data_IF_532314459624
#
_entry.id   IF_532314459624
#
_cell.length_a   1.000
_cell.length_b   1.000
_cell.length_c   1.000
_cell.angle_alpha   90.00
_cell.angle_beta   90.00
_cell.angle_gamma   90.00
#
_symmetry.space_group_name_H-M   'P 1'
#
loop_
_entity.id
_entity.type
_entity.pdbx_description
1 polymer ?
#
# COMPACT_ATOMS: atom_id res chain seq x y z
N UNK A 1 1.00 -12.55 -9.86
CA UNK A 1 1.32 -12.73 -8.85
C UNK A 1 2.72 -13.27 -8.45
N UNK A 2 3.30 -12.70 -8.46
CA UNK A 2 5.14 -12.18 -7.67
C UNK A 2 5.03 -13.58 -6.91
N UNK A 3 6.42 -14.62 -7.44
CA UNK A 3 6.73 -15.19 -6.17
C UNK A 3 7.52 -14.62 -4.67
N UNK A 4 7.28 -15.40 -3.77
CA UNK A 4 7.52 -15.24 -2.73
C UNK A 4 9.59 -14.69 -2.57
N UNK A 5 10.04 -15.38 -3.99
CA UNK A 5 11.31 -14.73 -3.68
C UNK A 5 11.82 -13.37 -4.77
N UNK A 6 11.11 -13.61 -5.97
CA UNK A 6 11.05 -11.96 -6.29
C UNK A 6 10.57 -11.25 -5.63
N UNK A 7 8.91 -11.52 -4.41
CA UNK A 7 9.04 -10.13 -3.76
C UNK A 7 9.69 -9.83 -2.85
N UNK A 8 10.29 -10.79 -2.44
CA UNK A 8 11.92 -10.49 -1.10
C UNK A 8 13.13 -9.74 -1.83
N UNK A 9 13.17 -10.18 -3.02
CA UNK A 9 14.59 -9.43 -3.74
C UNK A 9 13.98 -7.93 -4.44
N UNK A 10 12.95 -8.07 -4.63
CA UNK A 10 12.29 -6.62 -4.73
C UNK A 10 12.11 -5.72 -3.70
N UNK A 11 11.73 -6.29 -2.61
CA UNK A 11 11.71 -5.38 -0.90
C UNK A 11 13.13 -5.10 -0.99
N UNK A 12 14.80 -6.18 -1.16
CA UNK A 12 15.91 -5.98 -1.22
C UNK A 12 16.33 -4.72 -2.06
N UNK A 13 15.98 -5.09 -2.99
CA UNK A 13 16.19 -3.55 -4.19
C UNK A 13 15.82 -2.57 -3.54
N UNK A 14 14.35 -2.99 -3.33
CA UNK A 14 14.04 -0.85 -2.48
C UNK A 14 15.09 -0.61 -1.48
N UNK A 15 15.03 -1.77 -0.65
CA UNK A 15 16.08 -1.24 0.68
C UNK A 15 17.24 -0.17 0.27
N UNK A 16 17.83 -1.17 -0.57
CA UNK A 16 19.11 -0.89 -1.29
C UNK A 16 19.32 0.60 -2.07
N UNK A 17 18.07 1.06 -2.46
CA UNK A 17 17.52 1.94 -3.28
C UNK A 17 17.54 3.37 -2.37
N UNK A 18 16.58 2.73 -0.85
CA UNK A 18 16.74 3.98 0.03
C UNK A 18 18.10 4.08 1.08
N UNK A 19 18.73 3.21 1.04
CA UNK A 19 20.17 3.55 2.08
C UNK A 19 20.68 4.06 1.56
N UNK A 20 21.29 3.32 -0.22
CA UNK A 20 21.82 4.40 -1.05
C UNK A 20 21.70 5.58 -1.48
N UNK A 21 20.33 5.88 -1.49
CA UNK A 21 20.02 7.64 -2.03
C UNK A 21 19.71 7.49 -3.35
N UNK A 22 20.22 6.48 -3.90
CA UNK A 22 20.07 5.97 -5.53
C UNK A 22 18.56 5.41 -6.24
N UNK A 23 17.83 6.33 -6.76
CA UNK A 23 17.08 6.09 -7.21
C UNK A 23 16.78 5.02 -8.68
N UNK A 24 16.05 4.08 -8.58
CA UNK A 24 15.89 2.78 -9.40
C UNK A 24 14.26 2.92 -10.40
N UNK A 25 14.72 2.21 -11.65
CA UNK A 25 13.53 1.76 -12.35
C UNK A 25 12.21 1.69 -11.62
N UNK A 26 11.37 2.07 -12.02
CA UNK A 26 9.77 1.36 -11.83
C UNK A 26 10.05 -0.08 -11.79
N UNK A 27 9.27 -0.53 -10.82
CA UNK A 27 9.60 -2.41 -10.77
C UNK A 27 8.55 -2.69 -11.68
N UNK A 28 7.49 -2.07 -12.31
CA UNK A 28 6.42 -2.55 -13.24
C UNK A 28 6.90 -2.58 -14.57
N UNK A 29 7.96 -1.98 -15.00
CA UNK A 29 8.89 -2.06 -16.46
C UNK A 29 9.48 -3.14 -15.89
N UNK A 30 9.99 -3.96 -15.28
CA UNK A 30 10.50 -5.17 -15.19
C UNK A 30 9.41 -6.41 -14.86
N UNK A 31 8.87 -6.04 -13.96
CA UNK A 31 7.96 -7.02 -13.41
C UNK A 31 6.39 -5.87 -13.79
N UNK A 32 6.13 -6.78 -14.85
CA UNK A 32 4.43 -6.49 -15.85
C UNK A 32 3.39 -7.16 -14.50
N UNK A 33 3.62 -7.89 -14.13
CA UNK A 33 2.81 -8.62 -13.41
C UNK A 33 2.44 -8.47 -12.07
N UNK A 34 3.20 -7.18 -11.55
CA UNK A 34 2.86 -6.64 -10.23
C UNK A 34 2.04 -5.90 -10.13
N UNK A 35 0.84 -6.50 -9.14
CA UNK A 35 -0.42 -6.34 -8.53
C UNK A 35 -0.04 -5.90 -7.36
N UNK A 36 -1.11 -4.68 -6.70
CA UNK A 36 -1.30 -3.99 -6.06
C UNK A 36 -1.02 -4.87 -4.17
N UNK A 37 -1.50 -6.30 -4.40
CA UNK A 37 -1.22 -7.16 -3.48
C UNK A 37 0.12 -7.65 -3.28
N UNK A 38 0.94 -7.78 -4.26
CA UNK A 38 2.38 -8.44 -4.55
C UNK A 38 3.27 -6.98 -4.50
N UNK A 39 2.73 -5.53 -4.00
CA UNK A 39 3.34 -4.26 -3.79
C UNK A 39 3.35 -3.94 -1.84
N UNK A 40 2.22 -4.49 -1.80
CA UNK A 40 1.88 -4.26 0.21
C UNK A 40 2.47 -5.20 0.49
N UNK A 41 2.52 -6.65 -0.05
CA UNK A 41 3.69 -7.49 0.56
C UNK A 41 5.02 -6.89 0.62
N UNK A 42 5.43 -6.93 -1.01
CA UNK A 42 7.07 -5.86 -0.57
C UNK A 42 7.21 -5.47 0.49
N UNK A 43 6.25 -3.75 0.29
CA UNK A 43 6.17 -2.85 1.38
C UNK A 43 6.33 -3.29 2.80
N UNK A 44 5.56 -4.61 3.40
CA UNK A 44 5.55 -4.87 4.38
C UNK A 44 6.89 -5.72 4.51
N UNK A 45 7.74 -6.33 4.38
CA UNK A 45 8.99 -7.05 3.91
C UNK A 45 9.86 -6.45 4.26
N UNK A 46 10.06 -4.96 3.75
CA UNK A 46 10.65 -3.99 4.58
C UNK A 46 10.48 -3.13 5.94
N UNK A 47 9.00 -3.00 6.43
CA UNK A 47 8.81 -2.51 7.17
C UNK A 47 9.54 -3.57 8.21
N UNK A 48 8.92 -5.12 8.36
CA UNK A 48 9.66 -5.92 9.09
C UNK A 48 10.96 -6.01 9.35
N UNK A 49 11.76 -5.15 8.28
CA UNK A 49 13.01 -5.35 8.78
C UNK A 49 13.71 -4.12 9.69
N UNK A 50 12.86 -2.91 9.81
CA UNK A 50 12.90 -2.00 10.59
C UNK A 50 12.81 -2.22 12.12
N UNK A 51 13.22 -1.48 12.90
CA UNK A 51 13.38 -1.96 14.64
C UNK A 51 12.89 -1.12 14.77
N UNK A 52 12.30 -0.01 14.29
CA UNK A 52 11.55 1.71 14.69
C UNK A 52 9.97 1.32 14.62
N UNK A 53 9.46 1.75 15.80
CA UNK A 53 7.44 1.44 16.25
C UNK A 53 6.93 2.16 15.11
N UNK A 54 5.91 1.11 14.55
CA UNK A 54 4.84 2.10 13.38
C UNK A 54 4.25 3.02 14.57
N UNK A 55 3.96 4.11 14.57
CA UNK A 55 3.36 5.70 15.05
C UNK A 55 2.06 5.75 14.77
N UNK A 56 2.16 4.83 13.47
CA UNK A 56 0.77 5.68 12.14
C UNK A 56 1.09 5.29 10.97
N UNK A 57 0.00 5.29 10.26
CA UNK A 57 -0.50 4.94 8.69
C UNK A 57 -0.62 6.50 7.87
N UNK A 58 -0.25 6.47 6.75
CA UNK A 58 -0.57 7.99 5.54
C UNK A 58 -0.89 7.15 4.68
N UNK A 59 -2.38 7.67 4.52
CA UNK A 59 -3.02 7.61 3.13
C UNK A 59 -2.77 8.43 2.21
N UNK A 60 -2.69 7.68 1.22
CA UNK A 60 -2.42 8.51 -0.07
C UNK A 60 -3.58 8.40 -1.34
N UNK A 61 -3.41 8.79 -2.52
CA UNK A 61 -4.22 9.26 -3.38
C UNK A 61 -5.92 9.10 -2.82
N UNK A 62 -5.88 9.78 -2.11
CA UNK A 62 -7.25 10.01 -1.35
C UNK A 62 -8.31 10.49 -2.34
N UNK A 63 -8.02 11.45 -3.60
CA UNK A 63 -9.15 11.97 -4.53
C UNK A 63 -9.51 11.28 -5.44
N UNK A 64 -11.07 11.01 -5.75
CA UNK A 64 -11.54 10.83 -6.58
C UNK A 64 -11.19 10.83 -7.85
N UNK A 65 -10.86 11.80 -8.20
CA UNK A 65 -10.28 12.67 -9.91
C UNK A 65 -8.73 11.69 -9.95
N UNK A 66 -8.36 11.82 -8.73
CA UNK A 66 -6.88 11.53 -9.35
C UNK A 66 -7.03 10.17 -9.39
N UNK A 67 -7.59 9.42 -8.93
CA UNK A 67 -8.04 7.89 -8.42
C UNK A 67 -8.52 7.35 -9.78
N UNK A 68 -9.24 7.95 -10.42
CA UNK A 68 -9.75 7.96 -12.39
C UNK A 68 -8.39 8.44 -13.07
N UNK A 69 -7.66 9.16 -12.96
CA UNK A 69 -7.11 9.58 -13.67
C UNK A 69 -5.57 8.90 -13.82
N UNK A 70 -5.68 7.68 -12.55
CA UNK A 70 -4.55 7.12 -12.63
C UNK A 70 -5.32 5.57 -12.88
N UNK A 71 -6.21 5.09 -12.89
CA UNK A 71 -6.80 3.67 -13.20
C UNK A 71 -6.70 3.19 -11.85
N UNK A 72 -6.57 3.46 -10.72
CA UNK A 72 -6.89 2.67 -9.75
C UNK A 72 -8.43 3.21 -8.91
N UNK A 73 -8.78 1.77 -8.23
CA UNK A 73 -10.13 1.97 -7.47
C UNK A 73 -10.28 2.17 -6.18
N UNK A 74 -8.95 2.37 -5.32
CA UNK A 74 -8.71 2.48 -4.35
C UNK A 74 -7.59 3.27 -3.83
N UNK A 75 -8.00 4.10 -2.32
CA UNK A 75 -6.68 4.51 -2.30
C UNK A 75 -5.45 3.78 -1.60
N UNK A 76 -4.17 4.08 -1.77
CA UNK A 76 -3.24 3.44 -0.87
C UNK A 76 -2.48 3.95 -0.09
N UNK A 77 -1.77 3.62 1.13
CA UNK A 77 -1.68 3.60 2.12
C UNK A 77 -0.19 3.01 2.53
N UNK A 78 0.86 3.52 3.31
CA UNK A 78 1.40 3.45 4.23
C UNK A 78 2.08 3.76 5.35
N UNK A 79 3.00 2.75 6.10
CA UNK A 79 3.38 2.97 7.54
C UNK A 79 4.50 4.07 7.95
N UNK A 80 4.09 4.81 9.00
CA UNK A 80 4.91 5.85 9.27
C UNK A 80 5.95 5.28 10.68
N UNK A 81 7.31 5.05 10.47
CA UNK A 81 7.78 4.73 11.98
C UNK A 81 8.18 5.87 12.79
N UNK A 82 8.85 5.64 13.53
CA UNK A 82 8.99 6.65 14.51
C UNK A 82 10.04 7.49 14.64
N UNK A 83 11.18 6.75 13.56
CA UNK A 83 12.53 7.58 13.02
C UNK A 83 11.72 8.46 12.14
N UNK A 84 10.83 8.29 11.20
CA UNK A 84 10.73 9.22 10.39
C UNK A 84 9.75 10.28 11.00
N UNK A 85 9.48 10.44 12.16
CA UNK A 85 9.37 12.06 12.39
C UNK A 85 10.09 13.03 12.42
N UNK A 86 10.22 14.30 12.31
CA UNK A 86 10.80 15.08 12.06
C UNK A 86 10.30 16.06 13.45
N UNK A 87 10.99 17.10 13.98
CA UNK A 87 10.71 18.42 14.98
C UNK A 87 10.77 19.72 13.61
N UNK A 88 9.78 20.59 14.31
CA UNK A 88 9.49 21.79 13.58
C UNK A 88 10.87 22.91 14.11
N UNK A 89 11.50 22.27 14.99
CA UNK A 89 12.46 23.36 15.53
C UNK A 89 13.91 22.73 15.18
N UNK A 90 14.24 21.57 14.12
CA UNK A 90 15.50 21.19 13.89
C UNK A 90 15.35 21.55 12.20
N UNK A 91 16.48 21.85 11.79
CA UNK A 91 16.77 22.10 10.37
C UNK A 91 17.11 19.96 9.45
N UNK A 92 16.12 20.30 8.68
CA UNK A 92 16.33 19.07 8.23
C UNK A 92 17.49 18.61 7.10
N UNK A 93 18.56 17.89 7.45
CA UNK A 93 19.03 17.69 6.60
C UNK A 93 19.05 16.78 4.84
N UNK A 94 18.36 17.58 4.11
CA UNK A 94 18.51 16.88 2.71
C UNK A 94 19.07 16.01 2.17
N UNK A 95 20.25 16.53 2.43
CA UNK A 95 21.52 14.85 2.43
C UNK A 95 20.82 13.42 2.29
N UNK A 96 20.05 12.97 3.41
CA UNK A 96 19.82 11.96 4.02
C UNK A 96 18.48 11.69 2.85
N UNK A 97 17.63 12.42 2.34
CA UNK A 97 16.71 11.73 0.97
C UNK A 97 17.00 11.79 -0.73
N UNK A 98 16.82 10.91 -1.30
CA UNK A 98 17.11 11.18 -2.50
C UNK A 98 16.37 12.43 -3.26
N UNK A 99 14.99 12.55 -3.86
CA UNK A 99 14.71 13.36 -4.30
C UNK A 99 13.41 14.28 -3.35
N UNK A 100 13.58 14.96 -1.87
CA UNK A 100 12.45 15.31 -1.23
C UNK A 100 11.21 16.19 -1.62
N UNK A 101 10.24 15.95 -1.46
CA UNK A 101 8.88 16.59 -1.76
C UNK A 101 8.26 17.21 -0.41
N UNK A 102 7.73 18.35 -0.34
CA UNK A 102 6.68 18.65 0.77
C UNK A 102 5.06 18.81 0.19
N UNK A 103 4.78 18.22 1.43
CA UNK A 103 3.32 18.04 1.21
C UNK A 103 2.33 18.01 2.58
N UNK A 104 1.63 19.78 2.19
CA UNK A 104 0.53 19.80 3.60
C UNK A 104 -0.56 18.90 3.54
N UNK A 105 -1.00 18.23 4.74
CA UNK A 105 -1.84 17.53 5.39
C UNK A 105 -2.36 17.61 6.69
N UNK A 106 -3.64 17.48 7.08
CA UNK A 106 -3.88 17.39 8.58
C UNK A 106 -3.89 16.22 8.87
N UNK A 107 -3.13 15.88 10.25
CA UNK A 107 -3.16 14.78 10.74
C UNK A 107 -4.91 14.45 11.16
N UNK A 108 -5.19 13.47 11.04
CA UNK A 108 -6.57 12.82 11.86
C UNK A 108 -6.19 12.21 12.98
N UNK A 109 -6.51 12.18 14.22
CA UNK A 109 -6.02 11.33 15.82
C UNK A 109 -7.16 10.53 15.59
N UNK A 110 -8.22 10.87 15.00
CA UNK A 110 -9.30 9.35 15.05
C UNK A 110 -8.95 8.41 14.37
N UNK A 111 -8.68 7.12 14.64
CA UNK A 111 -8.61 6.07 14.41
C UNK A 111 -10.24 5.74 14.73
N UNK A 112 -10.61 5.36 13.13
CA UNK A 112 -11.42 4.19 13.36
C UNK A 112 -11.11 2.89 13.30
N UNK A 113 -10.97 2.02 14.41
CA UNK A 113 -10.86 0.92 13.89
C UNK A 113 -11.21 0.16 12.96
N UNK A 114 -10.79 0.43 11.76
CA UNK A 114 -10.75 0.34 10.62
C UNK A 114 -10.79 -1.63 10.86
N UNK A 115 -12.50 -2.01 10.79
CA UNK A 115 -12.45 -3.24 10.67
C UNK A 115 -11.93 -3.97 9.04
N UNK A 116 -11.08 -4.62 9.31
CA UNK A 116 -10.65 -5.80 8.16
C UNK A 116 -12.15 -6.36 7.43
N UNK A 117 -12.53 -5.58 6.34
CA UNK A 117 -13.35 -5.78 5.67
C UNK A 117 -13.12 -7.19 5.34
N UNK A 118 -13.74 -8.34 6.24
CA UNK A 118 -13.76 -9.10 6.02
C UNK A 118 -14.72 -9.59 4.32
N UNK A 119 -13.56 -10.59 3.05
CA UNK A 119 -13.63 -11.03 2.07
C UNK A 119 -15.12 -11.61 1.99
N UNK A 120 -16.20 -11.48 1.23
CA UNK A 120 -16.69 -12.99 1.39
C UNK A 120 -16.75 -13.25 0.46
N UNK A 121 -15.78 -14.76 0.93
CA UNK A 121 -15.80 -15.85 -0.04
C UNK A 121 -16.58 -16.85 -0.13
N UNK A 122 -16.79 -17.11 -1.62
CA UNK A 122 -17.40 -18.24 -2.30
C UNK A 122 -18.44 -18.26 -2.23
N UNK A 123 -19.11 -17.62 -3.69
CA UNK A 123 -20.16 -18.36 -4.42
C UNK A 123 -20.59 -19.90 -4.13
N UNK A 124 -21.63 -19.64 -4.05
CA UNK A 124 -22.36 -21.25 -4.12
C UNK A 124 -23.91 -20.91 -5.23
N UNK A 125 -23.59 -21.81 -6.30
CA UNK A 125 -24.47 -21.88 -7.71
C UNK A 125 -26.08 -22.62 -7.44
N UNK A 126 -27.25 -22.35 -8.36
CA UNK A 126 -28.30 -22.21 -7.84
C UNK A 126 -29.11 -23.41 -7.69
N UNK A 127 -29.84 -23.48 -6.62
CA UNK A 127 -30.88 -25.18 -7.16
C UNK A 127 -31.96 -24.45 -7.92
N UNK A 128 -31.31 -25.23 -8.94
CA UNK A 128 -32.70 -25.22 -10.23
C UNK A 128 -34.53 -25.17 -9.83
N UNK A 129 -34.92 -24.63 -11.01
CA UNK A 129 -36.24 -25.09 -11.33
C UNK A 129 -36.93 -26.02 -10.84
N UNK A 130 -38.24 -25.79 -10.42
CA UNK A 130 -39.25 -26.59 -10.12
C UNK A 130 -40.48 -25.83 -10.73
N UNK A 131 -41.46 -26.39 -11.69
CA UNK A 131 -42.21 -25.46 -12.04
C UNK A 131 -43.93 -26.47 -11.11
N UNK A 132 -44.31 -25.71 -10.41
CA UNK A 132 -45.50 -25.96 -10.28
C UNK A 132 -46.51 -25.49 -10.58
N UNK A 133 -47.83 -26.31 -11.40
CA UNK A 133 -48.91 -25.46 -11.75
C UNK A 133 -49.56 -24.54 -11.10
N UNK A 134 -50.89 -23.95 -11.77
CA UNK A 134 -51.84 -22.90 -11.39
C UNK A 134 -53.01 -24.05 -10.54
N UNK A 135 -53.40 -23.84 -9.64
CA UNK A 135 -54.98 -23.93 -8.70
C UNK A 135 -55.97 -23.14 -8.91
N UNK A 136 -56.81 -23.73 -10.00
CA UNK A 136 -58.12 -23.09 -9.74
C UNK A 136 -58.39 -21.57 -9.87
#
# INVERSE_FOLDING_TARGET
MLTEVQQSTLADLLHAAERDRAPIPPLTESHPELGAADAYEIQLRNIRRRTAEVVGHKVGLSSKAMQQMMGVDEPDYGHLLADMRLSESVPVDAGRYCYPGWRSRSPSSSAPTCPARAAPRRTCSPPRRRTRRPSS
#
